data_IF_611460055337
#
_entry.id   IF_611460055337
#
_cell.length_a   1.000
_cell.length_b   1.000
_cell.length_c   1.000
_cell.angle_alpha   90.00
_cell.angle_beta   90.00
_cell.angle_gamma   90.00
#
_symmetry.space_group_name_H-M   'P 1'
#
loop_
_entity.id
_entity.type
_entity.pdbx_description
1 polymer ?
#
# COMPACT_ATOMS: atom_id res chain seq x y z
N UNK A 1 -10.43 -22.40 -55.49
CA UNK A 1 -11.01 -22.90 -53.94
C UNK A 1 -9.45 -22.40 -53.29
N UNK A 2 -9.01 -21.70 -52.68
CA UNK A 2 -7.86 -21.24 -51.89
C UNK A 2 -8.32 -21.42 -50.42
N UNK A 3 -7.90 -22.59 -49.60
CA UNK A 3 -7.78 -22.43 -48.37
C UNK A 3 -6.61 -21.95 -47.71
N UNK A 4 -6.80 -20.88 -46.93
CA UNK A 4 -6.39 -20.13 -45.92
C UNK A 4 -6.46 -20.88 -44.50
N UNK A 5 -5.10 -21.02 -44.35
CA UNK A 5 -5.39 -21.94 -43.08
C UNK A 5 -5.33 -20.96 -41.63
N UNK A 6 -6.44 -21.00 -41.06
CA UNK A 6 -6.52 -20.51 -40.01
C UNK A 6 -5.08 -20.47 -39.10
N UNK A 7 -4.52 -19.44 -38.96
CA UNK A 7 -3.14 -18.58 -38.36
C UNK A 7 -3.63 -19.60 -36.64
N UNK A 8 -4.16 -20.97 -36.61
CA UNK A 8 -4.38 -21.26 -34.71
C UNK A 8 -3.28 -21.55 -34.38
N UNK A 9 -1.78 -21.59 -34.60
CA UNK A 9 -0.31 -21.90 -34.25
C UNK A 9 -0.07 -20.47 -33.19
N UNK A 10 0.00 -21.39 -31.80
CA UNK A 10 0.66 -20.13 -31.14
C UNK A 10 1.85 -19.66 -31.58
N UNK A 11 2.58 -19.20 -30.79
CA UNK A 11 3.98 -18.53 -31.35
C UNK A 11 4.54 -19.17 -30.00
N UNK A 12 4.38 -19.24 -28.86
CA UNK A 12 4.75 -19.45 -27.62
C UNK A 12 2.92 -20.42 -26.89
N UNK A 13 3.49 -21.79 -26.55
CA UNK A 13 1.95 -22.39 -25.64
C UNK A 13 2.89 -23.37 -24.87
N UNK A 14 2.89 -22.90 -23.42
CA UNK A 14 3.48 -23.61 -22.34
C UNK A 14 2.21 -23.92 -21.36
N UNK A 15 1.34 -24.20 -21.69
CA UNK A 15 -0.06 -24.67 -21.13
C UNK A 15 -0.53 -23.83 -20.07
N UNK A 16 0.41 -23.28 -19.35
CA UNK A 16 -0.05 -21.96 -18.38
C UNK A 16 -0.51 -20.48 -19.11
N UNK A 17 0.64 -20.64 -20.00
CA UNK A 17 0.89 -19.82 -20.97
C UNK A 17 0.79 -20.04 -22.83
N UNK A 18 -0.43 -18.94 -23.33
CA UNK A 18 -0.34 -18.78 -24.46
C UNK A 18 -0.43 -17.70 -24.95
N UNK A 19 0.79 -17.29 -26.37
CA UNK A 19 0.86 -15.95 -26.81
C UNK A 19 0.85 -16.33 -28.17
N UNK A 20 -0.37 -15.52 -28.90
CA UNK A 20 -0.52 -15.52 -30.42
C UNK A 20 -1.11 -14.43 -30.88
N UNK A 21 -0.52 -13.90 -32.33
CA UNK A 21 -1.35 -12.66 -32.78
C UNK A 21 -2.79 -13.24 -32.38
N UNK A 22 -3.63 -12.66 -32.35
CA UNK A 22 -4.09 -11.32 -31.56
C UNK A 22 -4.12 -11.14 -29.76
N UNK A 23 -3.63 -12.38 -29.43
CA UNK A 23 -4.12 -12.64 -28.09
C UNK A 23 -3.62 -13.44 -26.69
N UNK A 24 -3.43 -13.07 -25.75
CA UNK A 24 -2.33 -13.52 -24.62
C UNK A 24 -3.45 -14.36 -23.63
N UNK A 25 -3.23 -15.73 -23.72
CA UNK A 25 -4.15 -16.36 -22.61
C UNK A 25 -3.17 -16.58 -21.42
N UNK A 26 -3.55 -16.35 -20.08
CA UNK A 26 -2.86 -16.75 -18.89
C UNK A 26 -3.80 -17.07 -18.28
N UNK A 27 -3.68 -18.61 -18.14
CA UNK A 27 -4.02 -19.09 -17.43
C UNK A 27 -3.73 -19.94 -15.92
N UNK A 28 -3.27 -19.11 -14.88
CA UNK A 28 -3.15 -18.74 -13.72
C UNK A 28 -4.37 -19.07 -12.80
N UNK A 29 -4.04 -20.31 -11.83
CA UNK A 29 -5.18 -20.13 -10.39
C UNK A 29 -4.51 -19.44 -9.52
N UNK A 30 -5.72 -18.46 -9.55
CA UNK A 30 -5.14 -17.28 -8.39
C UNK A 30 -4.71 -18.13 -6.68
N UNK A 31 -5.54 -19.24 -6.57
CA UNK A 31 -5.49 -19.84 -5.47
C UNK A 31 -4.28 -20.74 -5.81
N UNK A 32 -3.29 -20.86 -4.32
CA UNK A 32 -2.10 -21.37 -4.04
C UNK A 32 -3.20 -23.19 -3.56
N UNK A 33 -3.61 -22.87 -2.58
CA UNK A 33 -4.82 -23.84 -2.13
C UNK A 33 -5.84 -23.66 -1.64
N UNK A 34 -6.83 -24.48 -1.53
CA UNK A 34 -8.28 -24.33 -1.06
C UNK A 34 -8.16 -25.29 0.64
N UNK A 35 -8.54 -24.87 1.72
CA UNK A 35 -8.66 -25.76 2.14
C UNK A 35 -10.59 -25.43 3.01
N UNK A 36 -10.86 -25.89 3.02
CA UNK A 36 -12.85 -25.62 3.01
C UNK A 36 -13.07 -24.16 2.39
N UNK A 37 -13.39 -23.23 3.71
CA UNK A 37 -13.93 -22.04 3.43
C UNK A 37 -12.50 -21.05 2.79
N UNK A 38 -11.44 -21.74 2.87
CA UNK A 38 -10.19 -20.49 2.88
C UNK A 38 -9.34 -20.78 1.77
N UNK A 39 -9.55 -19.63 1.02
CA UNK A 39 -8.77 -19.71 -0.23
C UNK A 39 -7.09 -19.01 -0.32
N UNK A 40 -5.94 -19.73 0.03
CA UNK A 40 -5.07 -19.13 -0.18
C UNK A 40 -4.74 -18.69 -1.32
N UNK A 41 -4.56 -17.16 -1.25
CA UNK A 41 -3.89 -16.77 -2.72
C UNK A 41 -2.87 -16.42 -2.81
N UNK A 42 -2.23 -16.40 -4.18
CA UNK A 42 -0.65 -16.15 -4.76
C UNK A 42 -0.59 -14.62 -4.13
N UNK A 43 -1.54 -13.91 -4.33
CA UNK A 43 -1.10 -12.80 -3.78
C UNK A 43 -1.11 -12.31 -2.12
N UNK A 44 -1.38 -12.98 -1.32
CA UNK A 44 -1.29 -13.21 -0.06
C UNK A 44 -0.03 -14.09 0.64
N UNK A 45 0.22 -14.66 -0.22
CA UNK A 45 2.45 -14.86 0.36
C UNK A 45 2.75 -13.96 -0.58
N UNK A 46 2.56 -13.44 -1.85
CA UNK A 46 3.88 -12.04 -1.67
C UNK A 46 3.47 -11.06 -0.73
N UNK A 47 2.01 -10.60 -0.16
CA UNK A 47 2.14 -9.45 0.60
C UNK A 47 2.85 -9.97 2.13
N UNK A 48 2.85 -11.55 2.06
CA UNK A 48 3.53 -11.81 3.00
C UNK A 48 5.30 -12.02 3.58
N UNK A 49 5.43 -12.43 2.36
CA UNK A 49 6.69 -11.93 1.74
C UNK A 49 7.53 -10.72 1.88
N UNK A 50 6.54 -9.66 1.14
CA UNK A 50 6.97 -8.33 1.04
C UNK A 50 7.09 -7.95 2.51
N UNK A 51 6.12 -8.00 3.79
CA UNK A 51 6.18 -7.55 5.07
C UNK A 51 7.40 -7.95 5.79
N UNK A 52 7.66 -9.83 5.66
CA UNK A 52 8.78 -10.65 6.27
C UNK A 52 10.29 -9.22 5.75
N UNK A 53 11.07 -9.10 4.61
CA UNK A 53 11.77 -8.54 4.12
C UNK A 53 11.94 -6.72 4.38
N UNK A 54 10.45 -6.25 4.84
CA UNK A 54 10.46 -4.96 4.82
C UNK A 54 10.76 -4.90 6.10
N UNK A 55 10.43 -5.88 7.17
CA UNK A 55 10.59 -6.17 8.90
C UNK A 55 12.38 -6.21 8.84
N UNK A 56 12.81 -6.91 7.80
CA UNK A 56 14.20 -7.42 7.97
C UNK A 56 15.30 -6.40 7.52
N UNK A 57 14.54 -5.62 6.49
CA UNK A 57 15.50 -4.33 6.18
C UNK A 57 15.24 -3.15 6.99
N UNK A 58 14.27 -2.70 7.64
CA UNK A 58 13.90 -2.19 8.59
C UNK A 58 14.78 -2.34 9.77
N UNK A 59 15.05 -3.58 10.25
CA UNK A 59 15.58 -4.04 11.16
C UNK A 59 17.19 -3.79 11.20
N UNK A 60 17.55 -3.87 9.92
CA UNK A 60 18.75 -3.63 9.46
C UNK A 60 19.53 -2.18 9.24
N UNK A 61 17.92 -1.44 8.80
CA UNK A 61 18.11 0.06 8.94
C UNK A 61 18.54 0.62 10.30
N UNK A 62 17.87 0.07 11.71
CA UNK A 62 17.48 0.92 12.61
C UNK A 62 18.77 0.61 13.22
N UNK A 63 19.07 -1.09 13.04
CA UNK A 63 20.24 -1.10 14.12
C UNK A 63 21.17 -0.34 13.91
N UNK A 64 21.59 -0.20 12.70
CA UNK A 64 22.93 0.79 12.23
C UNK A 64 22.72 2.15 12.44
N UNK A 65 21.46 3.14 13.13
CA UNK A 65 21.17 4.11 13.34
C UNK A 65 20.80 4.45 14.91
N UNK A 66 21.15 2.98 15.56
CA UNK A 66 20.88 3.01 17.02
C UNK A 66 19.52 3.15 17.68
N UNK A 67 17.89 3.26 16.62
CA UNK A 67 16.99 4.12 17.02
C UNK A 67 16.23 2.23 17.76
N UNK A 68 16.24 2.49 18.78
CA UNK A 68 15.86 1.22 19.60
C UNK A 68 14.72 0.92 19.39
N UNK A 69 14.15 -0.19 18.82
CA UNK A 69 12.53 -0.56 18.70
C UNK A 69 11.66 -0.93 19.83
N UNK A 70 11.87 -0.18 20.67
CA UNK A 70 11.15 -0.92 21.73
C UNK A 70 10.45 0.71 21.79
N UNK A 71 9.93 1.21 21.08
CA UNK A 71 8.86 2.51 20.79
C UNK A 71 7.26 2.19 21.44
N UNK A 72 6.85 0.56 21.47
CA UNK A 72 5.90 -0.13 21.96
C UNK A 72 5.91 0.15 23.16
N UNK A 73 6.87 -0.55 23.94
CA UNK A 73 7.41 -0.51 25.03
C UNK A 73 7.03 1.16 26.08
N UNK A 74 7.78 1.94 25.07
CA UNK A 74 7.96 3.49 25.40
C UNK A 74 6.75 4.18 25.53
N UNK A 75 5.71 3.93 24.54
CA UNK A 75 4.73 4.44 24.43
C UNK A 75 3.50 4.14 25.40
N UNK A 76 3.55 2.59 25.75
CA UNK A 76 2.85 2.13 27.40
C UNK A 76 3.02 2.92 28.66
N UNK A 77 4.82 3.06 28.63
CA UNK A 77 5.26 3.32 29.72
C UNK A 77 4.79 4.95 30.13
N UNK A 78 4.88 5.91 29.08
CA UNK A 78 4.62 7.26 29.34
C UNK A 78 3.63 7.80 28.05
N UNK A 79 2.10 7.16 28.39
CA UNK A 79 1.03 7.47 27.81
C UNK A 79 1.09 9.43 27.60
N UNK A 80 1.81 9.76 28.48
CA UNK A 80 1.29 11.66 28.04
C UNK A 80 2.17 11.82 26.64
N UNK A 81 3.05 11.02 26.16
CA UNK A 81 4.03 11.61 25.11
C UNK A 81 3.42 11.22 24.01
N UNK A 82 2.05 10.50 24.16
CA UNK A 82 1.32 10.59 22.48
C UNK A 82 0.50 11.88 22.36
N UNK A 83 0.93 12.57 23.32
CA UNK A 83 -0.15 13.85 23.28
C UNK A 83 1.02 15.25 22.82
N UNK A 84 2.61 14.78 22.78
CA UNK A 84 3.44 15.32 22.80
C UNK A 84 3.48 15.07 20.99
N UNK A 85 3.16 16.84 20.75
CA UNK A 85 2.70 16.94 19.03
C UNK A 85 3.96 17.87 19.06
N UNK A 86 4.95 18.21 19.54
CA UNK A 86 6.12 19.11 19.48
C UNK A 86 7.56 18.13 19.71
N UNK A 87 7.42 16.82 19.74
CA UNK A 87 8.19 16.00 19.58
C UNK A 87 8.12 15.84 17.92
N UNK A 88 9.38 15.88 17.32
CA UNK A 88 9.26 15.69 16.29
C UNK A 88 9.42 14.88 15.57
N UNK A 89 8.73 13.16 15.65
CA UNK A 89 8.32 12.28 15.45
C UNK A 89 6.76 12.28 14.09
N UNK A 90 6.99 13.05 13.13
CA UNK A 90 5.45 13.06 12.00
C UNK A 90 4.88 11.91 12.10
N UNK A 91 3.92 11.60 13.26
CA UNK A 91 2.47 10.84 12.74
C UNK A 91 1.79 10.89 11.50
N UNK A 92 2.56 10.71 10.46
CA UNK A 92 2.02 11.69 8.88
C UNK A 92 1.37 10.12 8.30
N UNK A 93 1.63 8.79 8.22
CA UNK A 93 1.07 7.58 8.09
C UNK A 93 -0.37 7.30 8.96
N UNK A 94 -0.06 7.73 10.16
CA UNK A 94 -1.33 7.56 10.86
C UNK A 94 -2.80 8.79 10.61
N UNK A 95 -2.28 10.03 10.73
CA UNK A 95 -2.89 11.33 9.77
C UNK A 95 -3.46 10.46 8.01
N UNK A 96 -2.65 9.80 7.49
CA UNK A 96 -3.14 9.65 6.12
C UNK A 96 -4.37 8.39 6.38
N UNK A 97 -4.12 7.30 6.94
CA UNK A 97 -5.04 6.46 7.01
C UNK A 97 -6.42 6.64 7.87
N UNK A 98 -6.33 7.95 8.73
CA UNK A 98 -7.78 8.58 9.26
C UNK A 98 -7.96 9.13 8.19
N UNK A 99 -7.63 10.35 8.04
CA UNK A 99 -7.86 11.29 6.84
C UNK A 99 -9.05 10.77 5.69
N UNK A 100 -8.56 10.22 4.78
CA UNK A 100 -8.85 9.52 3.61
C UNK A 100 -10.07 8.32 4.21
N UNK A 101 -10.01 7.26 5.19
CA UNK A 101 -11.58 7.19 5.42
C UNK A 101 -12.74 8.42 5.89
N UNK A 102 -12.27 9.21 6.69
CA UNK A 102 -12.73 10.14 6.89
C UNK A 102 -13.66 11.09 6.27
N UNK A 103 -12.81 11.25 5.04
CA UNK A 103 -13.19 12.52 3.73
C UNK A 103 -13.90 11.20 3.05
N UNK A 104 -13.66 9.73 2.88
CA UNK A 104 -14.87 9.13 2.32
C UNK A 104 -16.55 9.01 3.31
N UNK A 105 -16.15 8.44 4.41
CA UNK A 105 -17.35 9.01 4.90
C UNK A 105 -18.16 10.26 4.95
N UNK A 106 -17.13 11.33 5.50
CA UNK A 106 -18.03 12.35 5.18
C UNK A 106 -18.65 12.74 3.92
N UNK A 107 -18.03 12.05 3.05
CA UNK A 107 -18.70 12.37 1.09
C UNK A 107 -19.90 11.43 1.10
N UNK A 108 -19.69 10.20 2.02
CA UNK A 108 -21.43 9.21 1.77
C UNK A 108 -22.31 10.50 2.36
N UNK A 109 -21.88 10.85 3.77
CA UNK A 109 -22.93 11.59 4.91
C UNK A 109 -23.81 12.50 4.58
N UNK A 110 -22.85 13.38 3.31
CA UNK A 110 -23.14 14.70 2.59
C UNK A 110 -23.70 14.27 1.35
N UNK A 111 -23.79 13.23 0.73
CA UNK A 111 -24.35 12.69 -0.54
C UNK A 111 -23.36 13.40 -1.70
N UNK A 112 -22.02 13.85 -1.25
CA UNK A 112 -20.99 14.83 -2.25
C UNK A 112 -19.56 13.41 -2.84
N UNK A 113 -19.90 13.87 -4.49
CA UNK A 113 -18.85 12.85 -4.59
C UNK A 113 -17.61 12.69 -4.03
N UNK A 114 -17.01 11.48 -3.70
CA UNK A 114 -16.24 10.80 -3.07
C UNK A 114 -14.50 11.60 -3.45
N UNK A 115 -14.78 11.75 -4.62
CA UNK A 115 -13.45 11.84 -5.59
C UNK A 115 -12.96 13.67 -5.76
N UNK A 116 -14.26 14.42 -5.72
CA UNK A 116 -13.93 15.23 -5.61
C UNK A 116 -13.97 15.70 -4.00
N UNK A 117 -14.30 15.53 -3.22
CA UNK A 117 -13.54 15.47 -1.26
C UNK A 117 -12.45 15.03 -1.59
N UNK A 118 -11.88 13.91 -2.08
CA UNK A 118 -10.46 13.80 -2.04
C UNK A 118 -9.36 14.83 -2.44
N UNK A 119 -9.81 15.25 -3.63
CA UNK A 119 -9.26 16.26 -4.68
C UNK A 119 -9.18 17.82 -3.63
N UNK A 120 -10.08 18.14 -3.28
CA UNK A 120 -10.08 19.16 -2.08
C UNK A 120 -9.15 18.68 -1.64
N UNK A 121 -9.20 17.74 -0.36
CA UNK A 121 -8.29 17.49 0.56
C UNK A 121 -6.59 17.41 -0.16
N UNK A 122 -6.59 16.92 -1.24
CA UNK A 122 -4.99 17.10 -1.83
C UNK A 122 -4.43 18.81 -1.60
N UNK A 123 -5.16 19.12 -2.03
CA UNK A 123 -5.25 21.11 -2.25
C UNK A 123 -4.95 21.53 -0.49
N UNK A 124 -5.53 21.12 0.26
CA UNK A 124 -5.42 20.99 1.56
C UNK A 124 -3.83 20.15 2.08
N UNK A 125 -3.24 19.36 1.49
CA UNK A 125 -2.63 18.38 2.03
C UNK A 125 -1.12 19.49 1.43
N UNK A 126 -1.33 19.44 0.29
CA UNK A 126 0.10 20.48 -0.61
C UNK A 126 0.27 21.40 0.28
N UNK A 127 -0.86 22.64 0.88
CA UNK A 127 -0.40 23.60 1.80
C UNK A 127 0.05 23.31 3.15
N UNK A 128 -0.59 22.05 3.65
CA UNK A 128 0.40 21.73 5.05
C UNK A 128 1.83 21.19 4.92
N UNK A 129 2.30 20.58 3.03
CA UNK A 129 3.29 20.38 3.24
C UNK A 129 4.48 21.53 3.39
N UNK A 130 3.94 22.87 2.77
CA UNK A 130 4.83 24.27 3.00
C UNK A 130 5.87 24.57 4.77
N UNK A 131 4.08 24.15 5.68
CA UNK A 131 4.29 24.35 7.19
C UNK A 131 5.02 23.36 7.70
N UNK A 132 4.89 22.09 7.07
CA UNK A 132 5.77 21.02 7.35
C UNK A 132 7.84 21.16 6.98
N UNK A 133 7.17 21.81 6.15
CA UNK A 133 9.33 22.05 5.14
C UNK A 133 9.46 23.65 6.51
N UNK A 134 9.07 24.33 6.67
CA UNK A 134 9.23 25.33 8.13
C UNK A 134 9.66 24.63 8.97
N UNK A 135 8.31 24.08 9.79
CA UNK A 135 8.82 22.89 10.51
C UNK A 135 10.22 22.66 10.97
N UNK A 136 10.52 21.99 9.94
CA UNK A 136 11.92 21.42 9.70
C UNK A 136 12.94 22.34 9.61
N UNK A 137 12.89 23.50 9.49
CA UNK A 137 13.44 24.83 9.69
C UNK A 137 13.67 25.06 10.88
N UNK A 138 12.53 25.25 11.42
CA UNK A 138 12.65 25.87 12.94
C UNK A 138 13.33 24.57 14.38
N UNK A 139 13.58 23.63 13.48
CA UNK A 139 13.87 22.13 14.69
C UNK A 139 15.57 21.62 14.15
N UNK A 140 16.06 22.45 13.11
CA UNK A 140 17.15 21.88 13.05
C UNK A 140 18.09 23.16 11.93
#
# INVERSE_FOLDING_TARGET
MGFIPALTSYVIDWGWLRIGPPYIYINIDPAIVRIGPFVLSWYGLMYAVAIILGLRIVRGYTTRKGITPDLFSHYLAQPQHILATWEGGMAFYGAIFLVIPTLIWRARRERINPLVLLDAGVLFAAAGQIFGRIGNLING
#
